data_IF_868031508345
#
_entry.id   IF_868031508345
#
_cell.length_a   1.000
_cell.length_b   1.000
_cell.length_c   1.000
_cell.angle_alpha   90.00
_cell.angle_beta   90.00
_cell.angle_gamma   90.00
#
_symmetry.space_group_name_H-M   'P 1'
#
loop_
_entity.id
_entity.type
_entity.pdbx_description
1 polymer ?
#
# COMPACT_ATOMS: atom_id res chain seq x y z
N UNK A 1 -3.75 41.00 11.25
CA UNK A 1 -4.80 40.04 11.65
C UNK A 1 -4.62 38.53 11.73
N UNK A 2 -4.34 37.99 12.93
CA UNK A 2 -3.48 36.81 12.43
C UNK A 2 -5.15 35.85 12.56
N UNK A 3 -5.53 35.04 11.58
CA UNK A 3 -5.83 33.90 11.36
C UNK A 3 -5.68 32.99 13.04
N UNK A 4 -6.12 32.67 13.69
CA UNK A 4 -6.78 31.70 14.73
C UNK A 4 -6.68 30.55 13.89
N UNK A 5 -5.64 29.63 14.11
CA UNK A 5 -5.95 27.99 13.96
C UNK A 5 -6.61 27.28 15.31
N UNK A 6 -7.62 27.08 14.84
CA UNK A 6 -8.33 25.97 15.88
C UNK A 6 -7.23 24.75 15.76
N UNK A 7 -6.66 24.36 17.03
CA UNK A 7 -6.24 22.93 17.31
C UNK A 7 -7.50 22.27 17.68
N UNK A 8 -7.78 21.17 16.33
CA UNK A 8 -8.78 20.37 16.27
C UNK A 8 -8.06 18.85 17.26
N UNK A 9 -8.65 18.58 18.74
CA UNK A 9 -8.45 17.52 19.37
C UNK A 9 -8.92 16.35 18.38
N UNK A 10 -8.25 15.51 17.96
CA UNK A 10 -9.13 14.04 17.59
C UNK A 10 -9.30 13.37 18.79
N UNK A 11 -11.00 12.93 18.75
CA UNK A 11 -11.13 11.47 18.90
C UNK A 11 -10.61 10.57 18.76
N UNK A 12 -10.77 9.72 18.83
CA UNK A 12 -10.06 8.43 18.28
C UNK A 12 -11.18 7.56 17.10
N UNK A 13 -12.02 8.59 16.96
CA UNK A 13 -12.90 7.87 15.75
C UNK A 13 -12.96 9.33 14.60
N UNK A 14 -12.06 9.33 14.01
CA UNK A 14 -11.84 10.23 12.51
C UNK A 14 -12.49 9.54 11.44
N UNK A 15 -13.67 9.67 11.20
CA UNK A 15 -14.22 9.63 10.02
C UNK A 15 -13.86 10.05 8.66
N UNK A 16 -13.04 10.16 7.82
CA UNK A 16 -12.72 10.90 6.44
C UNK A 16 -14.13 11.17 5.98
N UNK A 17 -14.28 12.14 5.59
CA UNK A 17 -15.22 12.31 4.51
C UNK A 17 -14.64 11.87 2.69
N UNK A 18 -15.33 11.28 2.42
CA UNK A 18 -14.91 10.58 1.06
C UNK A 18 -14.75 12.16 0.19
N UNK A 19 -13.36 11.89 -0.32
CA UNK A 19 -12.75 12.81 -1.45
C UNK A 19 -14.07 12.62 -2.26
N UNK A 20 -14.51 13.41 -3.41
CA UNK A 20 -14.65 13.34 -4.45
C UNK A 20 -14.14 12.15 -5.15
N UNK A 21 -15.37 11.16 -5.97
CA UNK A 21 -14.75 9.97 -5.91
C UNK A 21 -14.14 9.59 -7.23
N UNK A 22 -12.99 8.59 -7.14
CA UNK A 22 -12.38 7.94 -7.78
C UNK A 22 -13.33 7.48 -8.50
N UNK A 23 -13.99 7.62 -10.08
CA UNK A 23 -15.02 7.48 -10.58
C UNK A 23 -15.21 5.64 -11.11
N UNK A 24 -15.69 5.22 -11.00
CA UNK A 24 -16.02 3.80 -11.28
C UNK A 24 -16.55 4.47 -12.78
N UNK A 25 -16.82 3.19 -13.78
CA UNK A 25 -18.28 3.10 -14.61
C UNK A 25 -19.33 2.75 -13.57
N UNK A 26 -20.23 3.46 -14.01
CA UNK A 26 -21.97 3.37 -12.96
C UNK A 26 -21.85 2.08 -12.59
N UNK A 27 -21.80 0.85 -13.82
CA UNK A 27 -21.91 -0.72 -13.52
C UNK A 27 -20.74 -1.15 -12.75
N UNK A 28 -19.62 -0.36 -12.97
CA UNK A 28 -18.41 -1.01 -11.64
C UNK A 28 -18.69 -0.71 -10.36
N UNK A 29 -19.21 0.57 -10.20
CA UNK A 29 -20.10 0.95 -8.85
C UNK A 29 -21.11 0.31 -8.22
N UNK A 30 -22.31 0.08 -8.98
CA UNK A 30 -22.81 -1.38 -8.35
C UNK A 30 -22.25 -2.64 -7.76
N UNK A 31 -21.81 -3.34 -9.02
CA UNK A 31 -20.48 -4.58 -8.14
C UNK A 31 -20.04 -3.96 -7.64
N UNK A 32 -19.16 -3.14 -6.86
CA UNK A 32 -18.12 -3.23 -5.87
C UNK A 32 -19.47 -2.72 -4.43
N UNK A 33 -20.24 -1.79 -4.93
CA UNK A 33 -21.26 -1.84 -3.67
C UNK A 33 -21.50 -3.03 -3.19
N UNK A 34 -22.51 -3.92 -4.12
CA UNK A 34 -22.56 -4.84 -3.67
C UNK A 34 -21.30 -5.89 -3.13
N UNK A 35 -20.11 -5.97 -3.73
CA UNK A 35 -19.20 -6.48 -3.23
C UNK A 35 -19.17 -6.50 -1.63
N UNK A 36 -19.42 -4.82 -1.78
CA UNK A 36 -18.88 -4.65 -0.17
C UNK A 36 -19.63 -4.88 1.11
N UNK A 37 -21.22 -5.24 0.55
CA UNK A 37 -22.31 -5.31 1.41
C UNK A 37 -21.70 -7.24 1.49
N UNK A 38 -22.02 -7.99 0.62
CA UNK A 38 -21.70 -9.29 0.88
C UNK A 38 -20.35 -9.78 1.81
N UNK A 39 -19.14 -8.78 1.61
CA UNK A 39 -18.00 -8.69 2.57
C UNK A 39 -18.35 -8.26 3.60
N UNK A 40 -18.97 -7.15 3.63
CA UNK A 40 -19.62 -6.73 5.55
C UNK A 40 -20.16 -7.65 6.31
N UNK A 41 -20.95 -8.41 5.28
CA UNK A 41 -22.71 -9.60 6.04
C UNK A 41 -21.32 -10.90 6.26
N UNK A 42 -20.24 -11.04 6.02
CA UNK A 42 -19.25 -12.62 5.83
C UNK A 42 -18.49 -12.36 7.09
N UNK A 43 -18.62 -11.04 8.03
CA UNK A 43 -17.79 -10.91 9.53
C UNK A 43 -16.42 -11.47 9.51
N UNK A 44 -16.16 -11.18 8.42
CA UNK A 44 -14.22 -11.20 8.48
C UNK A 44 -13.96 -10.08 8.22
N UNK A 45 -12.30 -9.92 9.06
CA UNK A 45 -12.25 -8.74 8.77
C UNK A 45 -11.44 -8.33 7.53
N UNK A 46 -11.92 -6.90 6.82
CA UNK A 46 -10.48 -6.50 5.87
C UNK A 46 -10.62 -4.87 5.92
N UNK A 47 -10.25 -4.61 4.77
CA UNK A 47 -9.50 -3.42 4.56
C UNK A 47 -9.90 -3.18 3.53
N UNK A 48 -10.27 -1.50 3.07
CA UNK A 48 -10.42 -1.16 1.82
C UNK A 48 -8.92 -0.59 1.76
N UNK A 49 -7.86 -0.55 0.15
CA UNK A 49 -6.45 -0.04 -0.10
C UNK A 49 -6.56 0.72 -1.40
N UNK A 50 -5.56 0.61 -1.58
CA UNK A 50 -5.22 0.89 -3.53
C UNK A 50 -5.71 2.58 -3.44
N UNK A 51 -6.47 2.85 -4.52
CA UNK A 51 -6.89 3.95 -4.79
C UNK A 51 -7.70 4.77 -4.13
N UNK A 52 -8.49 3.83 -3.97
CA UNK A 52 -9.60 4.46 -2.87
C UNK A 52 -9.29 5.09 -1.52
N UNK A 53 -8.47 4.11 -0.75
CA UNK A 53 -7.99 4.45 0.33
C UNK A 53 -7.43 5.91 0.18
N UNK A 54 -6.17 6.01 -1.17
CA UNK A 54 -5.12 6.91 -1.20
C UNK A 54 -6.23 8.59 -1.35
N UNK A 55 -7.46 8.47 -2.35
CA UNK A 55 -8.22 9.19 -2.54
C UNK A 55 -8.72 9.61 -1.20
N UNK A 56 -9.18 8.69 -0.10
CA UNK A 56 -9.31 9.22 0.96
C UNK A 56 -8.70 10.48 1.81
N UNK A 57 -7.50 10.07 1.58
CA UNK A 57 -6.17 10.19 2.52
C UNK A 57 -5.83 12.06 1.80
N UNK A 58 -5.61 12.07 0.45
CA UNK A 58 -4.99 12.92 -0.40
C UNK A 58 -6.36 14.13 -0.92
N UNK A 59 -7.37 13.19 -1.24
CA UNK A 59 -8.01 14.32 -1.77
C UNK A 59 -7.99 14.39 -3.34
N UNK A 60 -6.90 13.19 -3.88
CA UNK A 60 -6.65 13.09 -5.12
C UNK A 60 -7.40 11.92 -5.94
N UNK A 61 -8.31 12.14 -7.00
CA UNK A 61 -9.50 11.47 -7.60
C UNK A 61 -8.54 11.19 -8.85
N UNK A 62 -8.63 9.55 -9.03
CA UNK A 62 -8.34 9.39 -10.08
C UNK A 62 -9.06 8.14 -10.69
N UNK A 63 -9.22 8.02 -11.99
CA UNK A 63 -9.92 6.36 -12.79
C UNK A 63 -9.05 5.77 -12.13
N UNK A 64 -9.90 4.61 -11.56
CA UNK A 64 -9.89 3.18 -11.31
C UNK A 64 -10.34 2.28 -11.87
N UNK A 65 -9.58 0.87 -12.01
CA UNK A 65 -9.94 -0.10 -13.04
C UNK A 65 -10.53 -1.29 -11.74
N UNK A 66 -10.40 -1.10 -10.49
CA UNK A 66 -10.32 -1.99 -9.42
C UNK A 66 -10.87 -1.05 -8.28
N UNK A 67 -11.43 -2.33 -7.02
CA UNK A 67 -10.89 -1.98 -6.02
C UNK A 67 -10.26 -3.11 -5.69
N UNK A 68 -9.54 -2.44 -4.42
CA UNK A 68 -8.64 -3.48 -3.91
C UNK A 68 -9.06 -3.72 -2.32
N UNK A 69 -9.36 -4.86 -2.41
CA UNK A 69 -9.04 -4.82 -0.87
C UNK A 69 -8.06 -5.49 -0.26
N UNK A 70 -7.98 -5.90 1.32
CA UNK A 70 -6.63 -6.84 1.87
C UNK A 70 -7.53 -7.38 2.64
N UNK A 71 -6.81 -8.46 3.17
CA UNK A 71 -7.38 -9.39 4.50
C UNK A 71 -6.28 -10.30 4.54
N UNK A 72 -6.31 -11.11 6.02
CA UNK A 72 -5.50 -11.97 6.18
C UNK A 72 -5.19 -12.97 5.32
N UNK A 73 -4.07 -13.87 5.70
CA UNK A 73 -3.71 -15.14 4.36
C UNK A 73 -4.58 -15.93 4.92
N UNK A 74 -4.84 -16.00 6.38
CA UNK A 74 -5.99 -17.08 6.80
C UNK A 74 -7.40 -17.39 6.48
N UNK A 75 -7.81 -16.03 6.29
CA UNK A 75 -9.72 -15.23 5.77
C UNK A 75 -9.43 -15.11 4.09
N UNK A 76 -8.46 -15.08 3.49
CA UNK A 76 -8.16 -15.22 2.12
C UNK A 76 -9.15 -16.32 1.49
N UNK A 77 -9.01 -17.78 1.74
CA UNK A 77 -9.58 -19.11 0.96
C UNK A 77 -11.55 -18.53 1.58
N UNK A 78 -11.64 -17.98 2.59
CA UNK A 78 -13.23 -18.14 2.54
C UNK A 78 -13.68 -16.99 2.41
N UNK A 79 -13.14 -15.80 1.71
CA UNK A 79 -13.70 -14.45 1.19
C UNK A 79 -13.84 -14.89 -0.76
N UNK A 80 -12.96 -16.01 -1.40
CA UNK A 80 -13.15 -16.45 -2.43
C UNK A 80 -13.82 -17.39 -2.45
N UNK A 81 -14.50 -18.42 -1.46
CA UNK A 81 -15.46 -19.57 -1.28
C UNK A 81 -16.42 -18.78 -1.31
N UNK A 82 -16.39 -17.69 -0.24
CA UNK A 82 -17.99 -17.01 -0.65
C UNK A 82 -18.27 -16.30 -2.00
N UNK A 83 -17.36 -15.71 -2.55
CA UNK A 83 -18.07 -15.04 -3.83
C UNK A 83 -17.84 -15.95 -4.49
N UNK A 84 -17.61 -16.90 -4.99
CA UNK A 84 -17.62 -18.26 -6.04
C UNK A 84 -19.04 -18.92 -5.60
N UNK A 85 -19.20 -19.32 -4.45
CA UNK A 85 -20.58 -20.13 -3.98
C UNK A 85 -21.67 -18.55 -4.49
N UNK A 86 -21.31 -17.55 -4.25
CA UNK A 86 -22.91 -16.59 -4.92
C UNK A 86 -22.72 -16.52 -6.42
N UNK A 87 -21.63 -17.26 -7.21
CA UNK A 87 -21.96 -17.45 -8.50
C UNK A 87 -20.98 -16.29 -9.29
N UNK A 88 -20.08 -15.79 -8.59
CA UNK A 88 -19.06 -14.84 -9.57
C UNK A 88 -18.05 -15.63 -9.83
N UNK A 89 -17.12 -15.23 -10.94
CA UNK A 89 -16.09 -15.81 -11.23
C UNK A 89 -14.95 -15.20 -10.07
N UNK A 90 -14.14 -16.38 -9.36
CA UNK A 90 -13.18 -16.01 -9.00
C UNK A 90 -11.41 -16.98 -9.93
N UNK A 91 -10.89 -15.91 -9.79
CA UNK A 91 -8.98 -16.63 -10.42
C UNK A 91 -8.19 -16.37 -9.11
N UNK A 92 -7.48 -17.14 -8.92
CA UNK A 92 -5.60 -17.09 -8.59
C UNK A 92 -5.02 -16.16 -9.17
N UNK A 93 -4.67 -14.83 -9.08
CA UNK A 93 -3.64 -14.41 -10.04
C UNK A 93 -2.60 -14.91 -9.66
N UNK A 94 -2.18 -14.77 -7.95
CA UNK A 94 -0.71 -15.35 -7.77
C UNK A 94 -0.92 -16.16 -6.34
N UNK A 95 -0.51 -17.01 -6.24
CA UNK A 95 -0.62 -17.96 -4.96
C UNK A 95 -0.14 -17.14 -3.63
N UNK A 96 0.43 -16.32 -3.49
CA UNK A 96 1.61 -15.81 -2.69
C UNK A 96 0.89 -14.49 -2.08
N UNK A 97 0.17 -13.89 -3.32
CA UNK A 97 -0.26 -12.44 -2.55
C UNK A 97 -1.93 -11.82 -3.11
N UNK A 98 -2.36 -12.81 -4.11
CA UNK A 98 -3.52 -11.99 -5.31
C UNK A 98 -4.55 -13.48 -5.36
N UNK A 99 -5.53 -12.71 -5.01
CA UNK A 99 -7.09 -12.87 -5.79
C UNK A 99 -7.66 -12.58 -6.55
N UNK A 100 -8.57 -12.50 -7.29
CA UNK A 100 -9.67 -11.30 -7.98
C UNK A 100 -10.85 -11.91 -8.20
N UNK A 101 -11.94 -11.45 -7.97
CA UNK A 101 -13.26 -11.74 -7.99
C UNK A 101 -14.02 -11.10 -9.30
N UNK A 102 -14.24 -11.07 -10.14
CA UNK A 102 -15.10 -10.84 -11.45
C UNK A 102 -16.74 -10.98 -11.76
N UNK A 103 -17.07 -9.48 -12.40
CA UNK A 103 -18.49 -9.19 -12.30
C UNK A 103 -18.34 -9.20 -14.01
N UNK A 104 -18.46 -10.11 -15.01
CA UNK A 104 -17.87 -9.59 -16.34
C UNK A 104 -16.50 -9.20 -16.59
N UNK A 105 -16.20 -7.92 -16.98
CA UNK A 105 -15.70 -7.34 -17.01
C UNK A 105 -15.19 -6.34 -15.90
N UNK A 106 -15.79 -6.39 -14.85
CA UNK A 106 -15.63 -5.25 -13.42
C UNK A 106 -14.81 -6.84 -12.75
N UNK A 107 -13.75 -5.96 -12.26
CA UNK A 107 -13.45 -6.87 -10.68
C UNK A 107 -12.75 -6.36 -9.57
N UNK A 108 -12.76 -6.47 -8.28
CA UNK A 108 -11.73 -6.42 -7.21
C UNK A 108 -10.74 -7.56 -6.65
N UNK A 109 -9.81 -6.80 -6.46
CA UNK A 109 -8.70 -7.76 -6.24
C UNK A 109 -8.71 -7.86 -4.92
N UNK A 110 -8.08 -9.16 -4.05
CA UNK A 110 -7.95 -9.75 -2.91
C UNK A 110 -7.10 -9.99 -2.49
N UNK A 111 -6.28 -8.92 -1.46
CA UNK A 111 -4.95 -9.36 -1.42
C UNK A 111 -4.41 -9.88 0.17
N UNK A 112 -3.78 -10.25 0.27
CA UNK A 112 -3.19 -10.94 1.69
C UNK A 112 -2.11 -10.83 1.73
N UNK A 113 -1.29 -10.26 1.04
CA UNK A 113 0.77 -10.02 1.38
C UNK A 113 0.18 -9.34 0.21
N UNK A 114 1.94 -8.92 0.55
CA UNK A 114 2.39 -7.52 -0.74
C UNK A 114 3.58 -8.39 -1.47
N UNK A 115 4.29 -7.80 -2.14
CA UNK A 115 5.41 -7.60 -2.74
C UNK A 115 5.68 -9.13 -3.06
N UNK A 116 5.08 -10.06 -3.84
CA UNK A 116 5.23 -11.57 -3.85
C UNK A 116 5.01 -12.18 -2.70
N UNK A 117 4.10 -11.94 -1.72
CA UNK A 117 4.20 -12.41 -0.51
C UNK A 117 5.48 -12.35 0.42
N UNK A 118 6.05 -11.49 -0.09
CA UNK A 118 6.99 -11.09 1.38
C UNK A 118 6.31 -10.61 2.40
N UNK A 119 5.16 -9.74 2.61
CA UNK A 119 4.86 -8.53 2.98
C UNK A 119 2.95 -9.06 3.64
N UNK A 120 3.06 -10.61 4.66
CA UNK A 120 1.94 -10.83 4.87
C UNK A 120 1.23 -9.50 5.58
N UNK A 121 -0.42 -9.69 5.29
CA UNK A 121 -1.37 -9.32 6.29
C UNK A 121 -1.57 -9.49 7.39
N UNK A 122 -1.50 -8.62 8.67
CA UNK A 122 -1.60 -8.96 9.80
C UNK A 122 -2.30 -8.27 10.92
N UNK A 123 -2.57 -9.20 11.89
CA UNK A 123 -3.61 -7.98 12.80
C UNK A 123 -3.31 -6.99 12.86
N UNK A 124 -2.39 -6.79 13.16
CA UNK A 124 -1.89 -5.12 13.70
C UNK A 124 -2.30 -4.05 12.38
N UNK A 125 -2.63 -4.58 11.49
CA UNK A 125 -2.75 -3.33 10.32
C UNK A 125 -4.37 -3.27 10.38
N UNK A 126 -4.95 -3.91 11.17
CA UNK A 126 -6.48 -3.74 11.47
C UNK A 126 -6.43 -2.48 12.93
N UNK A 127 -5.67 -2.61 14.03
CA UNK A 127 -5.45 -1.94 15.15
C UNK A 127 -6.18 -0.53 14.79
N UNK A 128 -5.04 0.13 13.93
CA UNK A 128 -4.77 1.47 13.08
C UNK A 128 -5.52 1.44 12.15
N UNK A 129 -6.42 0.44 12.02
CA UNK A 129 -7.13 1.02 10.27
C UNK A 129 -8.66 2.33 10.49
N UNK A 130 -8.39 3.67 10.15
CA UNK A 130 -9.65 4.33 10.95
C UNK A 130 -11.11 4.05 9.27
N UNK A 131 -12.06 4.23 9.64
CA UNK A 131 -13.48 4.07 9.12
C UNK A 131 -13.83 4.90 8.15
N UNK A 132 -14.24 4.64 6.96
CA UNK A 132 -14.58 5.79 5.96
C UNK A 132 -16.53 5.39 5.72
N UNK A 133 -17.02 5.95 5.13
CA UNK A 133 -18.11 5.49 4.06
C UNK A 133 -17.55 5.78 2.79
N UNK A 134 -17.90 4.21 1.89
CA UNK A 134 -17.91 4.37 0.77
C UNK A 134 -19.30 3.53 0.04
N UNK A 135 -19.36 3.90 -0.97
CA UNK A 135 -21.09 3.69 -1.82
C UNK A 135 -21.90 3.48 -0.53
N UNK A 136 -22.29 4.53 0.10
CA UNK A 136 -23.20 4.17 1.43
C UNK A 136 -23.00 2.84 1.85
N UNK A 137 -21.81 2.47 2.31
CA UNK A 137 -21.17 1.22 3.57
C UNK A 137 -20.12 1.92 4.31
N UNK A 138 -20.31 1.46 5.51
CA UNK A 138 -18.71 1.80 6.57
C UNK A 138 -18.03 1.12 6.21
N UNK A 139 -17.15 1.06 5.97
CA UNK A 139 -16.00 0.23 6.14
C UNK A 139 -14.61 1.13 6.94
N UNK A 140 -13.31 -0.61 6.99
CA UNK A 140 -11.90 0.18 7.69
C UNK A 140 -11.21 0.26 5.75
N UNK A 141 -10.42 1.46 6.23
CA UNK A 141 -9.23 1.78 4.88
C UNK A 141 -8.31 1.20 5.90
N UNK A 142 -6.95 1.01 5.46
CA UNK A 142 -5.70 0.33 5.26
C UNK A 142 -5.45 1.67 5.89
N UNK A 143 -4.49 2.00 6.78
CA UNK A 143 -3.73 2.93 7.36
C UNK A 143 -2.61 3.80 6.73
N UNK A 144 -2.22 4.27 6.88
CA UNK A 144 -1.25 5.22 5.64
C UNK A 144 -0.07 5.00 6.24
N UNK A 145 0.67 4.05 7.13
CA UNK A 145 1.70 3.44 7.34
C UNK A 145 1.53 2.40 6.05
N UNK A 146 0.70 1.69 6.51
CA UNK A 146 0.52 0.15 5.74
C UNK A 146 0.59 0.73 3.82
N UNK A 147 -0.39 1.98 3.87
CA UNK A 147 -0.35 1.86 2.46
C UNK A 147 0.58 2.78 1.88
N UNK A 148 1.60 3.33 2.72
CA UNK A 148 2.88 3.49 1.77
C UNK A 148 3.81 2.47 2.00
N UNK A 149 3.46 1.40 2.96
CA UNK A 149 4.55 0.67 2.81
C UNK A 149 4.19 -0.75 1.38
N UNK A 150 3.02 -0.67 1.22
CA UNK A 150 1.98 -1.25 0.16
C UNK A 150 2.68 -0.62 -1.32
N UNK A 151 3.00 0.41 -1.20
CA UNK A 151 3.28 1.37 -2.43
C UNK A 151 4.96 1.54 -2.83
N UNK A 152 5.79 1.03 -1.23
CA UNK A 152 7.41 1.57 -1.77
C UNK A 152 7.71 0.78 -2.52
N UNK A 153 7.12 -0.13 -3.23
CA UNK A 153 7.98 -1.16 -3.93
C UNK A 153 7.14 -1.40 -5.65
N UNK A 154 6.76 -0.48 -5.94
CA UNK A 154 5.59 0.05 -6.91
C UNK A 154 6.61 1.09 -8.11
N UNK A 155 7.76 0.39 -8.57
CA UNK A 155 8.43 1.21 -9.22
C UNK A 155 9.16 0.22 -10.91
N UNK A 156 7.38 0.12 -11.32
CA UNK A 156 7.59 -0.51 -13.05
C UNK A 156 8.06 0.66 -13.69
N UNK A 157 7.97 0.24 -15.08
CA UNK A 157 8.92 1.23 -16.01
C UNK A 157 7.54 2.14 -16.57
N UNK A 158 6.18 1.85 -16.42
CA UNK A 158 5.13 1.85 -16.93
C UNK A 158 4.10 2.34 -15.63
N UNK A 159 4.42 2.15 -14.22
CA UNK A 159 4.11 2.31 -12.88
C UNK A 159 5.08 3.04 -12.14
N UNK A 160 4.54 3.91 -11.61
CA UNK A 160 5.54 4.47 -10.11
C UNK A 160 4.49 5.23 -9.11
N UNK A 161 4.90 4.67 -7.90
CA UNK A 161 3.71 4.81 -7.00
C UNK A 161 4.33 6.07 -5.91
N UNK A 162 5.44 6.65 -6.29
CA UNK A 162 6.29 7.10 -5.39
C UNK A 162 6.02 8.77 -5.74
N UNK A 163 4.86 9.72 -6.47
CA UNK A 163 3.73 10.24 -6.03
C UNK A 163 2.99 10.03 -5.42
N UNK A 164 2.34 9.06 -4.82
CA UNK A 164 1.06 8.38 -3.88
C UNK A 164 1.99 8.31 -2.52
N UNK A 165 2.95 8.05 -2.53
CA UNK A 165 3.51 7.93 -1.26
C UNK A 165 4.03 9.71 -0.71
N UNK A 166 4.39 10.23 -1.96
CA UNK A 166 4.58 11.86 -1.90
C UNK A 166 3.58 12.61 -1.40
N UNK A 167 2.23 12.49 -1.82
CA UNK A 167 0.83 13.05 -1.29
C UNK A 167 0.15 12.56 0.09
N UNK A 168 0.54 11.29 0.48
CA UNK A 168 0.45 10.66 1.77
C UNK A 168 1.17 10.89 3.04
N UNK A 169 2.76 11.43 2.81
CA UNK A 169 3.42 12.22 3.49
C UNK A 169 2.87 13.63 3.66
N UNK A 170 2.36 13.73 2.68
CA UNK A 170 2.06 15.61 2.77
C UNK A 170 0.78 15.69 3.42
N UNK A 171 0.19 14.80 3.61
CA UNK A 171 -1.09 14.49 3.83
C UNK A 171 -1.42 14.38 5.08
N UNK A 172 -0.64 13.30 5.54
CA UNK A 172 -1.31 12.02 6.62
C UNK A 172 0.40 12.07 7.46
N UNK A 173 0.93 13.15 7.50
CA UNK A 173 2.12 12.59 8.31
C UNK A 173 2.09 12.58 9.87
N UNK A 174 1.15 13.24 10.37
CA UNK A 174 0.58 12.77 11.77
C UNK A 174 0.40 11.84 11.73
N UNK A 175 -0.46 11.35 10.68
CA UNK A 175 -0.93 9.85 11.27
C UNK A 175 -0.01 8.77 11.14
N UNK A 176 1.34 8.73 10.66
CA UNK A 176 2.52 7.89 10.05
C UNK A 176 3.00 7.44 11.10
N UNK A 177 2.73 6.40 11.29
CA UNK A 177 3.68 5.10 12.38
C UNK A 177 5.25 5.22 11.83
N UNK A 178 5.85 6.39 12.00
CA UNK A 178 7.71 6.20 11.62
C UNK A 178 8.07 5.31 11.86
N UNK A 179 7.83 4.53 12.93
CA UNK A 179 8.60 4.07 13.71
C UNK A 179 8.54 2.66 13.13
N UNK A 180 6.85 2.10 12.92
CA UNK A 180 6.88 1.10 12.33
C UNK A 180 6.92 1.15 10.71
N UNK A 181 7.08 2.09 10.07
CA UNK A 181 7.35 2.06 9.22
C UNK A 181 8.53 1.81 8.46
N UNK A 182 9.74 2.24 9.70
CA UNK A 182 10.90 1.93 9.61
C UNK A 182 11.09 0.96 9.63
N UNK A 183 10.32 -0.02 10.94
CA UNK A 183 10.48 -1.71 11.40
C UNK A 183 9.84 -2.58 10.28
N UNK A 184 9.17 -1.96 9.54
CA UNK A 184 8.70 -2.56 8.14
C UNK A 184 9.62 -2.73 6.57
N UNK A 185 10.06 -1.62 6.81
CA UNK A 185 11.47 -1.41 5.73
C UNK A 185 12.74 -1.74 6.17
N UNK A 186 12.58 -2.30 7.49
CA UNK A 186 13.83 -2.32 8.16
C UNK A 186 15.10 -3.08 6.83
N UNK A 187 15.18 -4.21 6.11
CA UNK A 187 15.84 -5.05 5.26
C UNK A 187 15.67 -3.90 3.76
N UNK A 188 15.82 -3.05 3.72
CA UNK A 188 14.74 -2.19 2.29
C UNK A 188 15.01 -0.83 2.97
N UNK A 189 15.68 -0.01 4.09
CA UNK A 189 15.41 1.42 4.21
C UNK A 189 16.36 2.11 3.31
N UNK A 190 16.80 1.55 2.14
CA UNK A 190 17.39 2.37 1.06
C UNK A 190 16.28 2.90 0.68
N UNK A 191 15.38 2.14 0.04
CA UNK A 191 14.32 2.54 -0.85
C UNK A 191 13.03 3.38 0.21
N UNK A 192 13.07 3.10 1.68
CA UNK A 192 12.35 4.04 2.43
C UNK A 192 13.17 5.49 1.78
N UNK A 193 14.57 5.46 1.99
CA UNK A 193 15.62 6.64 2.12
C UNK A 193 15.16 7.39 0.55
N UNK A 194 14.82 6.80 -0.29
CA UNK A 194 14.94 6.97 -1.78
C UNK A 194 13.84 7.68 -1.76
N UNK A 195 12.46 7.65 -0.94
CA UNK A 195 11.26 8.61 -1.53
C UNK A 195 11.13 9.52 -0.45
N UNK A 196 11.53 9.14 0.53
CA UNK A 196 11.82 10.63 1.35
C UNK A 196 12.73 11.43 0.64
N UNK A 197 13.95 11.01 0.48
CA UNK A 197 14.40 12.25 -0.39
C UNK A 197 13.96 12.65 -1.35
N UNK A 198 12.92 12.02 -2.60
CA UNK A 198 12.27 12.24 -3.54
C UNK A 198 11.16 13.32 -2.85
N UNK A 199 10.29 13.03 -1.93
CA UNK A 199 9.39 13.90 -1.30
C UNK A 199 9.99 15.21 -0.98
N UNK A 200 11.44 15.41 -0.27
CA UNK A 200 11.98 16.27 0.24
C UNK A 200 12.36 17.34 -0.95
N UNK A 201 12.73 16.69 -2.30
CA UNK A 201 13.07 17.29 -3.48
C UNK A 201 11.29 17.96 -3.96
N UNK A 202 10.73 16.88 -3.68
CA UNK A 202 9.31 17.55 -4.41
C UNK A 202 8.92 18.57 -3.92
N UNK A 203 8.65 18.67 -2.64
CA UNK A 203 7.68 19.47 -1.69
C UNK A 203 8.89 19.84 -0.40
N UNK A 204 10.03 21.24 -1.26
CA UNK A 204 11.06 21.46 0.06
C UNK A 204 10.77 22.52 0.72
N UNK A 205 9.65 22.77 1.15
CA UNK A 205 9.06 24.06 2.49
C UNK A 205 8.35 23.04 2.93
N UNK A 206 8.10 21.44 2.80
CA UNK A 206 7.30 20.47 3.79
C UNK A 206 7.72 19.45 4.14
N UNK A 207 9.47 19.75 4.03
CA UNK A 207 10.15 18.77 4.66
C UNK A 207 10.47 18.39 6.25
N UNK A 208 9.96 19.43 7.07
CA UNK A 208 9.42 18.78 8.69
C UNK A 208 8.48 17.83 8.74
N UNK A 209 7.67 17.65 7.72
CA UNK A 209 6.61 16.23 7.63
C UNK A 209 6.95 15.30 7.86
N UNK A 210 8.53 15.14 7.43
CA UNK A 210 9.15 13.85 7.94
C UNK A 210 10.15 14.20 9.39
N UNK A 211 10.01 13.41 9.95
CA UNK A 211 10.87 13.41 11.64
C UNK A 211 12.08 13.60 11.34
N UNK A 212 13.35 14.45 11.93
CA UNK A 212 14.37 14.59 11.77
C UNK A 212 15.26 13.50 12.16
N UNK A 213 14.43 12.79 13.11
CA UNK A 213 15.02 11.76 14.00
C UNK A 213 15.57 10.43 12.47
N UNK A 214 14.30 10.54 11.91
CA UNK A 214 14.49 9.36 11.23
C UNK A 214 14.90 9.84 9.79
N UNK A 215 15.22 10.80 9.23
CA UNK A 215 16.13 11.09 8.23
C UNK A 215 17.61 10.93 8.81
N UNK A 216 17.85 11.24 9.92
CA UNK A 216 19.81 11.53 10.87
C UNK A 216 19.84 9.94 10.62
N UNK A 217 18.76 9.09 11.00
CA UNK A 217 19.25 7.40 11.12
C UNK A 217 19.00 7.16 9.78
N UNK A 218 18.72 6.93 8.66
CA UNK A 218 18.69 6.84 7.72
C UNK A 218 19.66 6.76 7.16
N UNK A 219 20.06 8.67 6.66
CA UNK A 219 21.53 9.33 6.56
C UNK A 219 22.67 8.55 7.43
N UNK A 220 22.74 8.24 8.46
CA UNK A 220 24.00 7.71 9.44
C UNK A 220 24.18 6.01 8.62
N UNK A 221 23.14 5.24 8.77
CA UNK A 221 22.86 4.22 7.64
C UNK A 221 23.74 3.92 6.57
N UNK A 222 23.51 4.95 5.46
CA UNK A 222 23.93 5.24 4.37
C UNK A 222 25.75 5.65 4.88
N UNK A 223 26.07 6.18 5.43
CA UNK A 223 27.26 6.73 6.30
C UNK A 223 28.30 5.73 6.21
N UNK A 224 27.87 4.77 7.18
CA UNK A 224 27.96 3.56 7.89
C UNK A 224 28.18 2.01 6.82
N UNK A 225 27.57 2.55 5.59
CA UNK A 225 27.17 1.12 4.27
C UNK A 225 28.60 2.11 3.50
N UNK A 226 29.01 3.08 3.28
CA UNK A 226 30.38 3.55 2.48
C UNK A 226 31.17 3.07 2.52
N UNK A 227 31.49 3.13 3.81
CA UNK A 227 33.28 2.26 4.80
C UNK A 227 33.15 1.21 4.20
N UNK A 228 31.97 0.10 3.78
CA UNK A 228 31.97 -1.17 4.20
C UNK A 228 32.38 -1.63 2.30
N UNK A 229 33.47 -2.83 2.54
CA UNK A 229 33.67 -3.13 1.04
C UNK A 229 31.71 -3.82 0.69
N UNK A 230 32.09 -3.79 -0.71
CA UNK A 230 30.89 -4.44 -1.52
C UNK A 230 31.06 -5.77 -1.03
N UNK A 231 29.26 -6.35 -1.20
CA UNK A 231 28.95 -7.79 -1.05
C UNK A 231 30.23 -8.39 -2.04
N UNK A 232 30.52 -9.90 -1.70
CA UNK A 232 31.27 -11.16 -2.91
C UNK A 232 30.16 -11.53 -3.33
N UNK A 233 29.17 -11.53 -3.08
CA UNK A 233 28.03 -12.40 -3.80
C UNK A 233 27.40 -11.04 -4.35
N UNK A 234 27.73 -11.16 -6.10
CA UNK A 234 26.48 -10.78 -6.52
C UNK A 234 24.71 -10.54 -6.28
N UNK A 235 23.87 -9.99 -5.57
CA UNK A 235 22.80 -10.22 -5.31
C UNK A 235 22.23 -8.97 -5.91
N UNK A 236 21.07 -9.16 -6.52
CA UNK A 236 20.10 -8.43 -7.25
C UNK A 236 18.61 -8.50 -6.46
N UNK A 237 18.41 -7.16 -6.13
CA UNK A 237 16.62 -6.60 -5.19
C UNK A 237 16.34 -6.22 -6.24
N UNK A 238 16.52 -5.65 -7.36
CA UNK A 238 15.86 -4.96 -8.24
C UNK A 238 14.61 -5.45 -8.50
N UNK A 239 14.56 -7.34 -8.34
CA UNK A 239 13.18 -7.56 -8.90
C UNK A 239 12.01 -7.42 -8.24
N UNK A 240 12.79 -6.71 -6.85
CA UNK A 240 10.98 -6.98 -5.75
C UNK A 240 10.67 -5.12 -6.59
N UNK A 241 10.84 -4.52 -7.61
CA UNK A 241 10.33 -3.31 -8.13
C UNK A 241 10.09 -3.52 -9.38
N UNK A 242 10.52 -4.50 -10.09
CA UNK A 242 10.15 -5.26 -11.55
C UNK A 242 10.40 -6.61 -11.56
N UNK A 243 10.16 -7.74 -12.13
CA UNK A 243 10.25 -8.72 -12.44
C UNK A 243 10.84 -8.42 -13.61
N UNK A 244 10.53 -7.79 -14.56
CA UNK A 244 10.55 -8.03 -16.03
C UNK A 244 11.72 -7.08 -16.33
N UNK A 245 12.14 -5.85 -15.70
CA UNK A 245 13.02 -4.77 -15.65
C UNK A 245 14.29 -5.54 -15.49
N UNK A 246 14.31 -6.24 -14.38
CA UNK A 246 15.56 -6.25 -13.72
C UNK A 246 15.47 -8.34 -14.29
N UNK A 247 15.07 -8.51 -15.12
CA UNK A 247 15.72 -10.17 -15.23
C UNK A 247 16.57 -10.13 -16.14
N UNK A 248 17.09 -9.18 -16.87
CA UNK A 248 18.74 -9.73 -17.47
C UNK A 248 19.60 -9.53 -16.29
N UNK A 249 19.60 -9.02 -15.15
CA UNK A 249 20.32 -8.60 -13.98
C UNK A 249 20.83 -10.50 -13.79
N UNK A 250 19.83 -11.53 -13.44
CA UNK A 250 19.94 -12.70 -12.99
C UNK A 250 19.96 -13.63 -14.07
N UNK A 251 19.02 -13.40 -15.08
CA UNK A 251 19.30 -14.36 -16.13
C UNK A 251 20.53 -14.14 -17.20
N UNK A 252 20.96 -13.38 -17.60
CA UNK A 252 22.26 -12.91 -18.13
C UNK A 252 23.17 -12.09 -17.46
N UNK A 253 23.48 -11.53 -16.27
CA UNK A 253 24.51 -10.79 -16.23
C UNK A 253 25.23 -11.87 -14.40
N UNK A 254 24.69 -12.68 -14.21
CA UNK A 254 25.25 -13.70 -12.98
C UNK A 254 24.90 -12.89 -11.65
N UNK A 255 23.82 -12.09 -11.52
CA UNK A 255 23.51 -11.84 -10.28
C UNK A 255 22.34 -13.11 -9.47
N UNK A 256 22.27 -13.46 -8.72
CA UNK A 256 21.73 -13.77 -7.79
C UNK A 256 19.89 -13.31 -7.12
N UNK A 257 18.72 -13.93 -7.41
CA UNK A 257 17.67 -13.30 -6.85
C UNK A 257 17.84 -12.94 -5.75
N UNK A 258 17.64 -11.92 -4.55
CA UNK A 258 16.90 -12.09 -3.23
C UNK A 258 16.23 -12.55 -3.03
N UNK A 259 15.03 -12.93 -3.79
CA UNK A 259 13.81 -13.57 -3.50
C UNK A 259 14.02 -15.16 -3.93
N UNK A 260 14.86 -15.67 -4.57
CA UNK A 260 15.06 -16.96 -4.45
C UNK A 260 15.88 -17.65 -3.32
N UNK A 261 16.14 -17.16 -2.08
CA UNK A 261 16.33 -17.64 -1.23
C UNK A 261 15.68 -18.13 0.01
N UNK A 262 14.57 -17.81 -0.12
CA UNK A 262 13.56 -18.31 0.56
C UNK A 262 12.93 -19.40 0.66
N UNK A 263 13.30 -20.38 0.29
CA UNK A 263 13.28 -22.38 0.06
C UNK A 263 14.02 -22.88 1.76
#
# INVERSE_FOLDING_TARGET
MAKEVRAITKSAETIYAAAEPTVPSARAEVFYAQALRELAELDLPFLLAGTYALSAYTGVARETKDLDIVCKPSDYPRILNHFRDLGYTVEIEDERWLGKVFQHQDFFDVIFAFWHGMAPVTDQWFESAPRIEVFGTPMRIIAPTELIWSKAFVQLRHRYDGADIAHLILKQHDQIDWRRLLAYMELHWEVLLAHLINFRWAYPSERDCVPRWLMDELIARLKAQVDLPPPRVKICRGRLFSQVDYASAVEEWGFVDADEDSD
#
